data_IF_490338799928
#
_entry.id   IF_490338799928
#
_cell.length_a   1.000
_cell.length_b   1.000
_cell.length_c   1.000
_cell.angle_alpha   90.00
_cell.angle_beta   90.00
_cell.angle_gamma   90.00
#
_symmetry.space_group_name_H-M   'P 1'
#
loop_
_entity.id
_entity.type
_entity.pdbx_description
1 polymer ?
#
# COMPACT_ATOMS: atom_id res chain seq x y z
N UNK A 1 -66.48 34.39 -18.29
CA UNK A 1 -64.86 34.66 -19.03
C UNK A 1 -64.26 34.00 -17.74
N UNK A 2 -63.46 32.96 -17.56
CA UNK A 2 -63.00 32.72 -16.42
C UNK A 2 -61.39 32.32 -16.16
N UNK A 3 -61.04 33.83 -15.32
CA UNK A 3 -59.48 33.75 -15.69
C UNK A 3 -58.98 32.82 -14.61
N UNK A 4 -58.09 31.67 -15.26
CA UNK A 4 -57.41 30.57 -14.51
C UNK A 4 -56.16 31.48 -14.09
N UNK A 5 -55.37 31.19 -13.02
CA UNK A 5 -54.21 31.79 -12.21
C UNK A 5 -53.20 30.95 -12.96
N UNK A 6 -52.00 31.84 -13.69
CA UNK A 6 -50.53 31.18 -14.30
C UNK A 6 -49.63 30.54 -13.28
N UNK A 7 -49.61 28.94 -13.50
CA UNK A 7 -48.79 27.90 -12.60
C UNK A 7 -47.31 29.04 -12.91
N UNK A 8 -46.54 29.15 -12.20
CA UNK A 8 -44.76 29.59 -11.87
C UNK A 8 -43.94 28.33 -12.73
N UNK A 9 -43.45 28.42 -14.10
CA UNK A 9 -42.51 27.54 -15.21
C UNK A 9 -41.83 27.14 -14.05
N UNK A 10 -41.50 25.34 -14.53
CA UNK A 10 -40.67 24.64 -13.85
C UNK A 10 -39.02 24.68 -14.15
N UNK A 11 -39.07 25.62 -14.89
CA UNK A 11 -37.40 25.72 -15.10
C UNK A 11 -36.83 26.77 -14.36
N UNK A 12 -37.41 27.84 -13.54
CA UNK A 12 -36.50 28.06 -12.42
C UNK A 12 -36.15 27.28 -10.86
N UNK A 13 -36.63 25.99 -10.73
CA UNK A 13 -36.84 25.19 -9.63
C UNK A 13 -35.37 24.69 -9.50
N UNK A 14 -34.78 24.02 -11.22
CA UNK A 14 -33.93 23.06 -11.60
C UNK A 14 -32.49 24.15 -11.14
N UNK A 15 -32.69 25.36 -11.49
CA UNK A 15 -31.43 26.26 -11.02
C UNK A 15 -30.91 26.31 -9.86
N UNK A 16 -31.65 26.24 -9.12
CA UNK A 16 -31.78 26.51 -7.48
C UNK A 16 -30.79 25.04 -6.78
N UNK A 17 -31.65 24.01 -7.68
CA UNK A 17 -30.95 22.47 -7.17
C UNK A 17 -29.66 22.08 -7.52
N UNK A 18 -28.77 22.61 -8.83
CA UNK A 18 -27.92 22.50 -9.29
C UNK A 18 -26.61 23.56 -8.46
N UNK A 19 -27.36 25.07 -7.99
CA UNK A 19 -26.21 25.79 -7.04
C UNK A 19 -26.04 25.64 -6.16
N UNK A 20 -26.90 24.41 -5.19
CA UNK A 20 -26.82 23.90 -4.13
C UNK A 20 -26.16 22.91 -3.98
N UNK A 21 -25.85 22.07 -5.18
CA UNK A 21 -24.65 20.88 -5.27
C UNK A 21 -23.44 21.36 -5.74
N UNK A 22 -23.24 22.31 -6.24
CA UNK A 22 -22.06 22.80 -6.16
C UNK A 22 -21.18 23.46 -4.87
N UNK A 23 -22.00 23.76 -4.14
CA UNK A 23 -21.36 24.46 -3.09
C UNK A 23 -21.62 23.16 -1.76
N UNK A 24 -22.05 22.17 -1.47
CA UNK A 24 -22.25 20.99 -1.70
C UNK A 24 -20.69 20.27 -1.64
N UNK A 25 -20.29 20.37 -2.70
CA UNK A 25 -19.19 19.63 -3.23
C UNK A 25 -17.90 20.10 -3.04
N UNK A 26 -18.17 21.50 -3.16
CA UNK A 26 -17.02 22.31 -2.51
C UNK A 26 -16.28 21.86 -1.38
N UNK A 27 -17.57 22.13 -0.35
CA UNK A 27 -17.32 22.20 1.52
C UNK A 27 -17.15 20.49 1.65
N UNK A 28 -17.76 19.54 0.96
CA UNK A 28 -17.35 18.03 1.51
C UNK A 28 -15.54 17.82 1.15
N UNK A 29 -14.88 18.29 0.20
CA UNK A 29 -13.78 18.61 -0.43
C UNK A 29 -12.71 19.11 0.71
N UNK A 30 -12.95 19.73 1.43
CA UNK A 30 -12.10 20.95 2.39
C UNK A 30 -12.12 19.42 3.59
N UNK A 31 -13.48 19.26 4.45
CA UNK A 31 -13.77 18.31 5.24
C UNK A 31 -12.71 16.65 4.98
N UNK A 32 -12.99 16.38 4.14
CA UNK A 32 -12.73 15.02 3.47
C UNK A 32 -10.56 15.07 4.09
N UNK A 33 -10.20 16.15 3.00
CA UNK A 33 -8.59 16.46 3.01
C UNK A 33 -8.28 16.59 4.61
N UNK A 34 -8.45 16.83 5.37
CA UNK A 34 -8.18 16.95 7.24
C UNK A 34 -8.37 15.80 7.70
N UNK A 35 -9.23 14.66 7.00
CA UNK A 35 -9.64 13.53 8.24
C UNK A 35 -8.72 12.58 7.39
N UNK A 36 -7.92 12.17 6.90
CA UNK A 36 -7.24 10.93 5.86
C UNK A 36 -5.75 10.74 6.11
N UNK A 37 -4.57 11.81 7.04
CA UNK A 37 -3.76 11.57 6.90
C UNK A 37 -3.24 11.21 8.47
N UNK A 38 -4.19 10.51 8.98
CA UNK A 38 -3.53 9.47 10.55
C UNK A 38 -2.39 8.99 10.07
N UNK A 39 -1.48 8.55 10.09
CA UNK A 39 -0.21 7.93 9.73
C UNK A 39 -0.89 6.14 10.58
N UNK A 40 -0.48 5.38 10.14
CA UNK A 40 -0.97 4.04 10.19
C UNK A 40 0.11 3.75 11.28
N UNK A 41 -0.48 3.71 13.23
CA UNK A 41 0.23 3.53 14.67
C UNK A 41 1.27 2.09 13.30
N UNK A 42 2.58 2.21 14.07
CA UNK A 42 3.83 1.47 13.91
C UNK A 42 3.12 0.48 14.76
N UNK A 43 2.72 -0.72 13.83
CA UNK A 43 2.64 -2.00 14.20
C UNK A 43 3.77 -2.24 15.15
N UNK A 44 3.97 -2.37 16.98
CA UNK A 44 4.72 -3.58 17.27
C UNK A 44 4.20 -4.77 16.87
N UNK A 45 5.15 -5.40 16.24
CA UNK A 45 5.02 -6.80 16.39
C UNK A 45 5.06 -7.51 17.94
N UNK A 46 3.68 -7.99 18.07
CA UNK A 46 3.47 -8.99 19.54
C UNK A 46 4.29 -9.94 19.77
N UNK A 47 4.90 -9.37 21.13
CA UNK A 47 5.95 -10.46 21.35
C UNK A 47 5.24 -11.56 21.47
N UNK A 48 5.67 -13.06 21.13
CA UNK A 48 5.23 -14.54 21.18
C UNK A 48 5.14 -15.00 22.61
N UNK A 49 3.99 -14.77 22.93
CA UNK A 49 3.47 -15.69 23.95
C UNK A 49 4.01 -16.92 24.14
N UNK A 50 4.55 -17.93 24.38
CA UNK A 50 5.21 -18.98 24.97
C UNK A 50 4.08 -19.87 25.17
N UNK A 51 3.79 -20.61 23.95
CA UNK A 51 2.96 -21.99 24.20
C UNK A 51 3.68 -22.97 24.76
N UNK A 52 3.07 -23.42 25.89
CA UNK A 52 3.45 -24.70 26.37
C UNK A 52 2.63 -25.45 26.11
N UNK A 53 3.32 -26.12 25.39
CA UNK A 53 2.68 -27.65 25.17
C UNK A 53 3.53 -28.39 25.75
N UNK A 54 3.34 -29.24 26.91
CA UNK A 54 3.90 -30.41 26.59
C UNK A 54 4.18 -31.64 25.70
N UNK A 55 5.75 -31.87 25.94
CA UNK A 55 6.49 -32.26 24.35
C UNK A 55 5.78 -34.00 24.87
N UNK A 56 5.29 -34.85 24.15
CA UNK A 56 5.60 -36.17 24.49
C UNK A 56 6.63 -36.80 25.34
N UNK A 57 6.70 -37.81 25.74
CA UNK A 57 8.55 -38.10 26.58
C UNK A 57 8.91 -39.25 25.79
N UNK A 58 9.45 -38.83 24.75
CA UNK A 58 10.05 -39.89 23.55
C UNK A 58 11.18 -39.67 24.64
N UNK A 59 11.34 -41.46 24.46
CA UNK A 59 12.66 -42.23 25.11
C UNK A 59 13.78 -41.87 23.87
N UNK A 60 15.03 -40.93 24.79
CA UNK A 60 15.93 -40.48 24.29
C UNK A 60 17.11 -41.97 24.13
N UNK A 61 16.80 -42.76 22.52
CA UNK A 61 18.14 -44.34 22.82
C UNK A 61 19.54 -43.22 23.54
N UNK A 62 19.86 -44.26 24.58
CA UNK A 62 20.90 -43.99 25.57
C UNK A 62 22.23 -43.97 24.60
N UNK A 63 22.69 -44.80 23.78
CA UNK A 63 23.58 -45.05 23.17
C UNK A 63 23.96 -44.38 22.43
N UNK A 64 23.16 -42.72 22.12
CA UNK A 64 23.68 -41.64 21.75
C UNK A 64 23.21 -40.44 22.19
N UNK A 65 24.38 -40.55 23.30
CA UNK A 65 24.16 -39.03 24.11
C UNK A 65 25.14 -38.16 23.60
N UNK A 66 25.08 -38.48 21.98
CA UNK A 66 25.48 -37.49 20.56
C UNK A 66 24.79 -36.23 20.28
N UNK A 67 25.30 -35.12 20.54
CA UNK A 67 24.87 -34.21 19.60
C UNK A 67 24.98 -34.52 18.11
N UNK A 68 23.87 -33.90 17.20
CA UNK A 68 23.54 -34.00 16.29
C UNK A 68 24.91 -33.14 15.85
N UNK A 69 25.74 -32.93 15.55
CA UNK A 69 27.00 -32.26 15.68
C UNK A 69 28.20 -33.23 15.25
N UNK A 70 28.31 -34.00 16.45
CA UNK A 70 29.25 -35.36 16.17
C UNK A 70 29.27 -35.49 14.58
N UNK A 71 27.87 -36.40 13.91
CA UNK A 71 27.72 -36.50 12.43
C UNK A 71 27.86 -35.43 11.52
N UNK A 72 26.77 -34.33 11.20
CA UNK A 72 26.52 -33.28 11.13
C UNK A 72 27.19 -32.08 11.20
N UNK A 73 28.92 -32.22 11.84
CA UNK A 73 29.76 -31.15 11.70
C UNK A 73 30.70 -31.40 11.31
N UNK A 74 30.65 -33.04 10.28
CA UNK A 74 31.72 -33.28 9.39
C UNK A 74 31.43 -32.37 7.82
N UNK A 75 32.56 -31.61 7.65
CA UNK A 75 32.49 -31.17 6.54
C UNK A 75 32.65 -31.94 5.27
N UNK A 76 32.81 -33.47 4.89
CA UNK A 76 32.65 -34.56 4.17
C UNK A 76 31.50 -34.94 4.02
N UNK A 77 30.11 -34.69 5.29
CA UNK A 77 29.21 -35.04 5.15
C UNK A 77 28.11 -35.03 4.08
N UNK A 78 27.90 -35.68 3.17
CA UNK A 78 27.02 -35.17 1.83
C UNK A 78 25.97 -36.33 1.54
N UNK A 79 24.69 -36.07 1.37
CA UNK A 79 23.47 -36.45 0.81
C UNK A 79 23.74 -36.51 -0.77
N UNK A 80 22.84 -37.71 -1.32
CA UNK A 80 22.37 -37.49 -3.01
C UNK A 80 21.28 -37.55 -2.96
N UNK A 81 20.50 -36.57 -3.60
CA UNK A 81 18.99 -36.93 -4.04
C UNK A 81 18.91 -38.28 -5.22
N UNK A 82 17.81 -38.41 -5.61
CA UNK A 82 17.15 -39.32 -6.69
C UNK A 82 17.78 -38.77 -7.81
N UNK A 83 17.57 -37.55 -8.19
CA UNK A 83 17.99 -37.18 -9.65
C UNK A 83 19.40 -36.82 -9.61
N UNK A 84 20.46 -37.56 -8.24
CA UNK A 84 21.99 -37.19 -8.18
C UNK A 84 22.50 -35.92 -7.59
N UNK A 85 21.78 -35.05 -7.65
CA UNK A 85 22.14 -33.94 -6.88
C UNK A 85 23.09 -34.17 -5.75
N UNK A 86 24.00 -33.64 -5.33
CA UNK A 86 24.59 -33.25 -4.17
C UNK A 86 24.70 -32.52 -3.32
N UNK A 87 23.92 -32.83 -1.87
CA UNK A 87 23.35 -31.58 -1.16
C UNK A 87 24.42 -32.03 0.35
N UNK A 88 25.15 -31.03 0.32
CA UNK A 88 26.44 -30.81 1.96
C UNK A 88 24.80 -31.02 2.95
N UNK A 89 25.40 -32.23 4.26
CA UNK A 89 24.52 -32.73 5.41
C UNK A 89 25.26 -31.89 6.65
N UNK A 90 26.68 -30.97 5.90
CA UNK A 90 27.44 -30.19 7.00
C UNK A 90 26.76 -29.16 7.64
N UNK A 91 26.81 -28.91 8.90
CA UNK A 91 26.15 -27.60 9.63
C UNK A 91 27.38 -27.51 10.86
N UNK A 92 28.09 -26.19 10.02
CA UNK A 92 28.59 -25.37 10.27
C UNK A 92 28.27 -25.37 12.49
N UNK A 93 28.90 -25.51 12.93
CA UNK A 93 28.62 -25.63 14.90
C UNK A 93 28.15 -23.81 15.10
N UNK A 94 29.00 -23.00 14.82
CA UNK A 94 28.72 -21.67 14.94
C UNK A 94 27.99 -20.97 14.20
N UNK A 95 26.94 -21.55 13.10
CA UNK A 95 26.29 -20.99 12.64
C UNK A 95 24.69 -21.26 13.12
N UNK A 96 24.71 -22.56 13.74
CA UNK A 96 23.73 -22.87 14.73
C UNK A 96 23.30 -22.63 16.17
N UNK A 97 24.20 -22.00 16.51
CA UNK A 97 24.80 -21.17 17.71
C UNK A 97 24.32 -19.93 17.74
N UNK A 98 24.62 -19.05 16.40
CA UNK A 98 23.94 -17.98 16.38
C UNK A 98 23.02 -18.08 15.44
N UNK A 99 22.08 -18.86 15.65
CA UNK A 99 20.60 -18.82 14.88
C UNK A 99 19.42 -18.79 15.70
N UNK A 100 18.57 -17.89 15.35
CA UNK A 100 17.40 -17.35 16.38
C UNK A 100 16.76 -18.57 16.94
N UNK A 101 16.74 -19.66 16.51
CA UNK A 101 15.88 -20.83 16.69
C UNK A 101 16.77 -21.66 17.72
N UNK A 102 17.85 -21.36 18.55
CA UNK A 102 18.87 -21.78 19.36
C UNK A 102 18.57 -21.52 20.61
N UNK A 103 17.70 -21.90 21.19
CA UNK A 103 17.56 -21.45 22.67
C UNK A 103 17.71 -22.76 23.58
N UNK A 104 18.20 -22.44 25.08
CA UNK A 104 18.45 -23.42 25.32
C UNK A 104 17.51 -24.53 25.86
N UNK A 105 18.07 -25.53 25.65
CA UNK A 105 16.67 -26.71 25.66
C UNK A 105 16.26 -27.24 24.74
N UNK A 106 16.33 -26.36 23.68
CA UNK A 106 15.42 -26.63 22.39
C UNK A 106 16.51 -27.15 21.38
N UNK A 107 16.79 -28.51 21.23
CA UNK A 107 17.50 -29.31 20.47
C UNK A 107 17.16 -29.42 18.95
N UNK A 108 17.83 -29.48 18.03
CA UNK A 108 17.16 -29.96 16.26
C UNK A 108 16.53 -31.14 16.30
N UNK A 109 15.79 -31.67 17.11
CA UNK A 109 15.21 -33.13 16.95
C UNK A 109 13.86 -32.43 17.79
N UNK A 110 13.89 -31.15 18.33
CA UNK A 110 12.61 -31.07 19.51
C UNK A 110 11.68 -30.00 18.46
N UNK A 111 12.18 -29.23 17.80
CA UNK A 111 11.29 -28.20 16.96
C UNK A 111 11.54 -28.65 15.35
N UNK A 112 12.66 -28.55 14.61
CA UNK A 112 12.49 -28.69 13.39
C UNK A 112 12.78 -30.34 12.47
N UNK A 113 13.67 -30.98 13.30
CA UNK A 113 14.08 -32.38 12.64
C UNK A 113 12.76 -33.72 13.74
N UNK A 114 11.96 -32.98 14.04
CA UNK A 114 11.68 -34.24 14.97
C UNK A 114 11.21 -35.76 14.94
N UNK A 115 11.04 -35.96 13.50
CA UNK A 115 11.47 -37.14 12.73
C UNK A 115 12.80 -37.62 12.84
N UNK A 116 13.76 -37.20 13.11
CA UNK A 116 15.22 -37.46 12.84
C UNK A 116 15.47 -37.65 14.08
N UNK A 117 15.21 -37.44 15.51
CA UNK A 117 15.33 -37.11 17.14
C UNK A 117 15.83 -38.35 17.39
N UNK A 118 15.57 -39.45 16.50
CA UNK A 118 16.16 -41.32 16.81
C UNK A 118 17.16 -41.71 15.81
N UNK A 119 18.49 -41.98 16.14
CA UNK A 119 19.03 -42.78 15.51
C UNK A 119 19.04 -44.29 15.60
N UNK A 120 18.78 -45.06 13.96
CA UNK A 120 18.91 -44.47 12.60
C UNK A 120 17.35 -43.57 12.37
N UNK A 121 17.51 -42.50 11.76
CA UNK A 121 16.52 -41.80 12.28
C UNK A 121 15.24 -42.88 11.05
N UNK A 122 13.56 -42.31 11.81
CA UNK A 122 12.91 -42.97 11.38
C UNK A 122 12.30 -43.12 9.73
N UNK A 123 12.60 -42.04 9.28
CA UNK A 123 12.12 -41.49 8.04
C UNK A 123 12.14 -42.46 7.03
N UNK A 124 13.37 -43.28 7.12
CA UNK A 124 13.76 -44.87 6.05
C UNK A 124 13.64 -46.01 6.74
N UNK A 125 13.12 -46.55 6.09
CA UNK A 125 12.19 -48.01 6.04
C UNK A 125 14.33 -48.99 6.86
N UNK A 126 14.77 -48.81 7.57
CA UNK A 126 16.07 -48.88 7.66
C UNK A 126 16.49 -49.95 8.66
N UNK A 127 16.43 -50.92 8.76
CA UNK A 127 16.29 -52.16 9.64
C UNK A 127 17.70 -52.26 10.28
N UNK A 128 19.04 -51.69 9.68
CA UNK A 128 20.04 -51.43 10.89
C UNK A 128 20.76 -50.54 10.02
N UNK A 129 22.35 -50.40 10.90
CA UNK A 129 23.42 -49.64 11.05
C UNK A 129 23.91 -49.96 9.29
N UNK A 130 23.92 -50.69 8.59
CA UNK A 130 24.32 -50.65 7.32
C UNK A 130 23.57 -50.12 5.87
N UNK A 131 21.99 -50.04 6.27
CA UNK A 131 21.13 -48.96 6.00
C UNK A 131 21.14 -47.53 5.68
N UNK A 132 21.74 -47.41 6.81
CA UNK A 132 22.41 -45.71 7.21
C UNK A 132 23.99 -45.48 5.97
N UNK A 133 24.34 -46.63 5.99
CA UNK A 133 25.94 -46.99 5.84
C UNK A 133 25.90 -47.11 4.27
N UNK A 134 25.14 -48.13 4.05
CA UNK A 134 25.32 -48.96 2.94
C UNK A 134 23.73 -48.17 1.88
N UNK A 135 24.42 -48.16 0.28
CA UNK A 135 25.53 -48.75 -0.64
C UNK A 135 26.06 -47.38 -0.65
N UNK A 136 26.26 -47.00 0.49
CA UNK A 136 27.34 -44.64 0.28
C UNK A 136 27.95 -44.62 0.33
N UNK A 137 28.87 -45.32 0.90
CA UNK A 137 30.46 -44.92 1.17
C UNK A 137 31.23 -44.99 -0.35
N UNK A 138 31.24 -44.41 -1.46
CA UNK A 138 32.38 -44.27 -1.64
C UNK A 138 33.39 -43.95 -1.11
N UNK A 139 34.52 -44.49 -0.40
CA UNK A 139 35.95 -44.28 -0.01
C UNK A 139 36.01 -45.04 1.97
N UNK A 140 36.86 -45.36 2.25
CA UNK A 140 37.17 -45.16 3.81
C UNK A 140 37.21 -43.91 4.14
N UNK A 141 36.44 -43.77 5.28
CA UNK A 141 35.99 -42.27 6.25
C UNK A 141 37.77 -42.34 6.69
N UNK A 142 38.69 -43.66 7.16
CA UNK A 142 39.60 -43.55 7.73
C UNK A 142 40.56 -42.97 6.88
N UNK A 143 40.49 -42.88 5.62
CA UNK A 143 41.15 -42.60 4.30
C UNK A 143 40.23 -41.00 3.83
N UNK A 144 39.83 -40.78 4.25
CA UNK A 144 39.40 -39.14 3.84
C UNK A 144 38.45 -39.31 2.74
N UNK A 145 37.46 -40.58 2.51
CA UNK A 145 36.76 -40.73 1.86
C UNK A 145 35.56 -40.13 2.66
N UNK A 146 34.57 -39.69 1.80
CA UNK A 146 33.08 -38.67 1.78
C UNK A 146 31.81 -39.73 2.30
N UNK A 147 31.59 -39.83 2.95
CA UNK A 147 30.00 -40.32 3.67
C UNK A 147 29.07 -39.53 2.24
N UNK A 148 28.73 -40.85 1.71
CA UNK A 148 27.62 -40.37 0.78
C UNK A 148 26.10 -40.51 1.18
N UNK A 149 25.21 -40.29 1.31
CA UNK A 149 23.83 -40.87 2.29
C UNK A 149 22.41 -40.62 0.77
N UNK A 150 21.94 -41.50 0.66
CA UNK A 150 21.01 -41.31 0.05
C UNK A 150 19.49 -40.52 0.56
N UNK A 151 18.94 -39.51 -0.21
CA UNK A 151 17.87 -39.10 0.48
C UNK A 151 16.56 -39.20 -0.66
N UNK A 152 15.68 -39.11 0.48
CA UNK A 152 14.06 -39.55 -0.84
C UNK A 152 13.72 -38.63 -1.07
N UNK A 153 14.33 -37.46 -1.43
CA UNK A 153 14.28 -36.09 -2.09
C UNK A 153 14.96 -36.49 -4.18
N UNK A 154 13.56 -35.98 -4.85
CA UNK A 154 13.65 -35.78 -6.16
C UNK A 154 15.35 -35.00 -6.71
N UNK A 155 15.35 -33.91 -5.59
CA UNK A 155 16.02 -32.95 -6.00
C UNK A 155 16.52 -32.16 -4.96
N UNK A 156 17.40 -30.55 -4.99
CA UNK A 156 17.50 -30.25 -4.12
C UNK A 156 16.51 -29.25 -3.55
N UNK A 157 15.64 -28.69 -4.84
CA UNK A 157 14.32 -27.45 -4.57
C UNK A 157 13.52 -28.42 -4.16
N UNK A 158 13.28 -29.38 -3.69
CA UNK A 158 12.38 -30.22 -3.12
C UNK A 158 12.63 -30.82 -1.97
N UNK A 159 13.59 -30.31 -1.28
CA UNK A 159 13.61 -30.34 0.09
C UNK A 159 13.47 -28.72 0.42
N UNK A 160 13.70 -27.92 0.32
CA UNK A 160 13.53 -26.66 0.20
C UNK A 160 12.44 -26.28 0.30
N UNK A 161 11.59 -27.24 -0.73
CA UNK A 161 9.75 -26.87 -0.35
C UNK A 161 9.51 -27.71 0.84
N UNK A 162 9.88 -29.19 1.34
CA UNK A 162 9.30 -29.47 2.09
C UNK A 162 9.54 -28.89 3.57
N UNK A 163 10.92 -28.24 3.49
CA UNK A 163 11.52 -27.13 4.67
C UNK A 163 10.37 -25.92 4.87
N UNK A 164 9.78 -25.37 3.92
CA UNK A 164 8.76 -24.80 3.49
C UNK A 164 7.68 -24.98 4.32
N UNK A 165 7.35 -26.02 3.86
CA UNK A 165 5.99 -26.36 5.12
C UNK A 165 6.18 -26.59 6.49
N UNK A 166 7.46 -27.13 7.07
CA UNK A 166 8.01 -27.20 8.37
C UNK A 166 8.20 -25.31 9.01
N UNK A 167 8.41 -24.59 8.56
CA UNK A 167 8.32 -22.95 8.96
C UNK A 167 6.72 -22.79 9.03
N UNK A 168 6.11 -23.26 8.26
CA UNK A 168 4.35 -22.60 8.22
C UNK A 168 4.02 -23.28 9.87
N UNK A 169 4.33 -24.26 10.37
CA UNK A 169 4.29 -25.09 11.53
C UNK A 169 3.83 -24.16 12.68
N UNK A 170 5.07 -22.93 12.81
CA UNK A 170 4.98 -22.07 13.65
C UNK A 170 4.90 -20.75 13.27
N UNK A 171 4.69 -20.62 11.47
CA UNK A 171 5.20 -19.08 11.56
C UNK A 171 3.05 -19.00 10.66
N UNK A 172 2.43 -19.51 11.26
CA UNK A 172 1.51 -19.64 10.15
C UNK A 172 0.81 -18.09 10.19
N UNK A 173 0.69 -17.22 10.69
CA UNK A 173 -0.14 -16.01 10.51
C UNK A 173 1.57 -15.13 9.21
N UNK A 174 2.74 -15.32 9.71
CA UNK A 174 3.78 -14.92 8.54
C UNK A 174 3.74 -15.32 7.35
N UNK A 175 3.11 -16.51 6.70
CA UNK A 175 3.01 -17.06 6.03
C UNK A 175 1.59 -17.40 5.63
N UNK A 176 0.48 -16.56 6.12
CA UNK A 176 -1.11 -15.94 5.26
C UNK A 176 0.04 -14.11 4.66
N UNK A 177 0.19 -14.17 5.34
CA UNK A 177 0.66 -12.98 4.84
C UNK A 177 1.16 -13.03 3.03
N UNK A 178 2.47 -14.05 2.96
CA UNK A 178 2.81 -14.59 1.87
C UNK A 178 1.97 -14.83 0.79
N UNK A 179 0.92 -15.11 1.17
CA UNK A 179 0.03 -16.13 0.11
C UNK A 179 -0.56 -15.30 -0.79
N UNK A 180 -0.35 -14.03 -0.62
CA UNK A 180 -0.56 -12.74 -2.16
C UNK A 180 0.58 -12.19 -2.58
N UNK A 181 1.67 -12.53 -1.67
CA UNK A 181 2.74 -12.16 -2.90
C UNK A 181 3.04 -12.81 -4.06
N UNK A 182 4.21 -11.64 -4.39
CA UNK A 182 4.38 -11.92 -6.40
C UNK A 182 4.91 -13.69 -6.64
N UNK A 183 5.78 -13.60 -5.38
CA UNK A 183 6.49 -14.71 -5.27
C UNK A 183 5.76 -16.04 -5.26
N UNK A 184 4.61 -15.98 -4.14
CA UNK A 184 3.70 -17.37 -4.02
C UNK A 184 3.11 -17.42 -5.46
N UNK A 185 2.15 -16.51 -5.85
CA UNK A 185 1.90 -16.39 -6.97
C UNK A 185 2.05 -16.99 -8.56
N UNK A 186 3.71 -16.38 -8.72
CA UNK A 186 4.48 -17.48 -9.50
C UNK A 186 4.87 -18.77 -9.15
N UNK A 187 4.71 -19.15 -8.05
CA UNK A 187 4.75 -20.47 -7.44
C UNK A 187 3.46 -21.14 -7.67
N UNK A 188 1.94 -20.86 -7.83
CA UNK A 188 0.85 -21.05 -7.80
C UNK A 188 1.17 -21.24 -9.64
N UNK A 189 1.27 -20.42 -10.24
CA UNK A 189 1.27 -21.03 -11.88
C UNK A 189 2.35 -21.83 -12.07
N UNK A 190 2.80 -22.46 -11.38
CA UNK A 190 3.94 -23.55 -11.33
C UNK A 190 5.56 -23.16 -11.49
N UNK A 191 5.70 -22.16 -11.43
CA UNK A 191 7.12 -21.74 -11.15
C UNK A 191 7.88 -22.03 -9.81
N UNK A 192 8.33 -23.50 -9.82
CA UNK A 192 8.66 -24.36 -8.49
C UNK A 192 10.36 -23.60 -7.78
N UNK A 193 10.54 -22.77 -8.61
CA UNK A 193 12.17 -22.05 -8.37
C UNK A 193 11.67 -20.95 -7.50
N UNK A 194 10.30 -20.49 -7.32
CA UNK A 194 10.14 -18.98 -6.84
C UNK A 194 10.21 -19.35 -5.06
N UNK A 195 11.19 -18.62 -4.67
CA UNK A 195 11.82 -18.12 -3.48
C UNK A 195 10.91 -18.70 -2.16
N UNK A 196 11.16 -19.51 -1.24
CA UNK A 196 10.63 -19.77 -0.14
C UNK A 196 11.37 -19.26 1.39
N UNK A 197 10.97 -19.70 2.22
CA UNK A 197 11.24 -19.00 3.56
C UNK A 197 12.60 -19.60 3.74
N UNK A 198 13.17 -20.37 3.22
CA UNK A 198 14.75 -20.91 3.27
C UNK A 198 15.94 -20.20 2.74
N UNK A 199 15.37 -19.82 1.50
CA UNK A 199 15.89 -18.93 0.48
C UNK A 199 16.12 -17.66 0.78
N UNK A 200 15.33 -16.69 1.98
CA UNK A 200 15.78 -15.52 2.35
C UNK A 200 16.31 -15.51 3.50
N UNK A 201 15.73 -16.57 4.61
CA UNK A 201 16.20 -16.76 6.15
C UNK A 201 17.08 -17.99 6.30
N UNK A 202 17.77 -18.51 5.35
CA UNK A 202 18.19 -19.89 5.89
C UNK A 202 17.66 -20.71 6.26
N UNK A 203 18.80 -22.20 6.66
CA UNK A 203 17.73 -23.03 7.88
C UNK A 203 18.41 -23.30 8.81
N UNK A 204 19.41 -23.12 9.26
CA UNK A 204 20.16 -23.63 10.05
C UNK A 204 20.89 -22.32 10.92
N UNK A 205 21.39 -21.11 10.08
CA UNK A 205 21.71 -19.64 10.32
C UNK A 205 20.42 -19.06 10.21
N UNK A 206 19.12 -19.05 10.61
CA UNK A 206 18.31 -18.45 10.60
C UNK A 206 18.80 -16.90 11.33
N UNK A 207 18.35 -15.92 10.57
CA UNK A 207 18.73 -14.84 11.92
C UNK A 207 17.82 -13.63 11.08
N UNK A 208 17.22 -13.17 12.12
CA UNK A 208 16.49 -11.74 11.87
C UNK A 208 17.78 -10.81 10.66
N UNK A 209 17.16 -11.13 9.52
CA UNK A 209 17.86 -9.78 8.37
C UNK A 209 17.23 -8.69 8.63
N UNK A 210 18.52 -8.16 8.94
CA UNK A 210 18.78 -6.31 9.30
C UNK A 210 19.03 -5.56 8.32
N UNK A 211 18.50 -4.69 8.39
CA UNK A 211 18.03 -3.44 7.46
C UNK A 211 19.54 -3.46 6.16
N UNK A 212 20.69 -3.45 6.71
CA UNK A 212 21.61 -3.81 5.76
C UNK A 212 21.92 -4.82 4.99
N UNK A 213 21.48 -6.19 5.03
CA UNK A 213 21.62 -7.78 4.70
C UNK A 213 20.02 -7.69 3.57
N UNK A 214 19.13 -6.91 3.80
CA UNK A 214 18.06 -6.94 3.57
C UNK A 214 18.30 -6.98 1.45
N UNK A 215 19.05 -5.91 1.18
CA UNK A 215 19.18 -5.91 -0.29
C UNK A 215 20.34 -7.26 -0.55
N UNK A 216 20.92 -7.67 0.16
CA UNK A 216 21.71 -8.77 -0.13
C UNK A 216 21.04 -10.33 -0.20
N UNK A 217 20.05 -10.27 0.39
CA UNK A 217 18.96 -11.39 0.23
C UNK A 217 18.44 -11.48 -1.32
N UNK A 218 17.76 -9.88 -1.27
CA UNK A 218 17.03 -9.78 -2.81
C UNK A 218 18.00 -10.31 -4.47
N UNK A 219 19.30 -9.50 -4.17
CA UNK A 219 20.34 -10.14 -5.18
C UNK A 219 20.68 -11.28 -5.74
N UNK A 220 20.27 -11.98 -4.71
CA UNK A 220 20.35 -13.42 -4.98
C UNK A 220 20.17 -14.31 -6.44
N UNK A 221 18.66 -13.44 -6.62
CA UNK A 221 18.11 -13.58 -7.61
C UNK A 221 17.75 -12.19 -8.51
N UNK A 222 17.63 -11.06 -7.92
CA UNK A 222 17.27 -9.78 -8.44
C UNK A 222 18.91 -9.17 -8.98
N UNK A 223 19.83 -9.50 -9.21
CA UNK A 223 21.29 -8.99 -9.50
C UNK A 223 21.13 -7.97 -10.57
N UNK A 224 20.08 -7.56 -11.18
CA UNK A 224 20.18 -6.85 -12.47
C UNK A 224 18.99 -5.07 -11.52
N UNK A 225 18.57 -5.51 -11.07
CA UNK A 225 17.75 -4.42 -9.95
C UNK A 225 18.75 -4.34 -9.18
N UNK A 226 19.64 -4.85 -8.39
CA UNK A 226 20.11 -4.60 -6.99
C UNK A 226 21.36 -3.85 -8.02
N UNK A 227 22.08 -4.37 -9.23
CA UNK A 227 22.87 -3.42 -9.68
C UNK A 227 22.67 -1.95 -10.18
N UNK A 228 21.48 -1.68 -10.54
CA UNK A 228 20.65 -0.59 -10.95
C UNK A 228 20.67 0.44 -9.99
N UNK A 229 20.27 -0.68 -8.90
CA UNK A 229 19.29 0.17 -7.36
C UNK A 229 20.65 0.72 -6.85
N UNK A 230 21.99 0.32 -6.74
CA UNK A 230 23.10 0.20 -5.72
C UNK A 230 23.72 1.73 -6.96
N UNK A 231 23.61 2.15 -7.94
CA UNK A 231 23.97 2.89 -8.82
C UNK A 231 22.74 4.27 -8.36
N UNK A 232 21.59 4.15 -7.80
CA UNK A 232 21.13 5.27 -7.62
C UNK A 232 20.99 6.27 -6.51
N UNK A 233 20.55 7.24 -6.42
CA UNK A 233 20.52 8.06 -4.99
C UNK A 233 20.01 7.44 -3.77
N UNK A 234 19.54 6.22 -3.51
CA UNK A 234 19.21 5.44 -2.39
C UNK A 234 20.17 4.55 -2.07
N UNK A 235 20.25 3.65 -3.32
CA UNK A 235 21.42 2.64 -3.25
C UNK A 235 22.58 2.92 -2.85
N UNK A 236 23.52 4.16 -3.82
CA UNK A 236 24.61 5.07 -2.74
C UNK A 236 25.14 4.75 -1.75
N UNK A 237 23.63 5.81 -1.11
CA UNK A 237 23.47 6.22 0.13
C UNK A 237 23.49 4.75 1.17
N UNK A 238 22.85 3.80 0.76
CA UNK A 238 22.53 2.70 1.55
C UNK A 238 24.15 1.82 1.85
N UNK A 239 24.82 1.80 0.39
CA UNK A 239 25.89 0.93 0.57
C UNK A 239 26.76 1.80 1.38
N UNK A 240 27.00 2.88 1.23
CA UNK A 240 28.56 3.73 1.53
C UNK A 240 27.71 4.19 2.73
N UNK A 241 27.29 4.11 3.20
CA UNK A 241 27.07 5.01 4.57
C UNK A 241 25.81 4.17 5.38
N UNK A 242 25.59 3.49 4.78
CA UNK A 242 24.13 2.54 5.43
C UNK A 242 23.59 3.47 6.28
N UNK A 243 23.27 4.51 5.83
CA UNK A 243 22.19 5.70 6.22
C UNK A 243 20.64 5.09 6.34
N UNK A 244 20.02 5.46 7.53
CA UNK A 244 18.88 5.05 8.24
C UNK A 244 17.42 5.19 7.23
N UNK A 245 17.83 6.33 6.74
CA UNK A 245 16.77 7.50 5.59
C UNK A 245 16.60 7.04 4.85
N UNK A 246 17.26 6.29 3.70
CA UNK A 246 16.85 5.55 2.56
C UNK A 246 16.41 4.46 2.21
N UNK A 247 15.32 4.20 1.23
CA UNK A 247 14.45 3.38 1.46
C UNK A 247 15.58 1.54 0.77
N UNK A 248 15.52 0.50 1.48
CA UNK A 248 15.84 -0.72 1.05
C UNK A 248 14.66 -1.48 0.06
N UNK A 249 15.01 -2.39 -0.59
CA UNK A 249 14.01 -3.68 -1.56
C UNK A 249 12.92 -3.67 -0.77
N UNK A 250 12.99 -3.98 0.62
CA UNK A 250 11.66 -4.25 1.29
C UNK A 250 10.37 -2.61 1.73
N UNK A 251 11.31 -1.56 1.43
CA UNK A 251 10.36 -0.17 1.89
C UNK A 251 9.66 0.06 0.57
N UNK A 252 9.65 -0.49 -0.63
CA UNK A 252 9.08 -0.64 -2.06
C UNK A 252 8.46 -1.46 -2.00
N UNK A 253 8.89 -3.06 -1.67
CA UNK A 253 8.22 -4.18 -2.43
C UNK A 253 7.90 -4.92 -1.09
N UNK A 254 7.80 -4.29 -0.01
CA UNK A 254 7.31 -5.40 0.93
C UNK A 254 8.77 -6.63 1.41
N UNK A 255 8.79 -7.55 2.24
CA UNK A 255 9.39 -8.43 2.71
C UNK A 255 8.83 -10.08 2.77
N UNK A 256 7.34 -9.98 3.28
CA UNK A 256 6.35 -11.05 3.09
C UNK A 256 5.44 -10.81 2.01
N UNK A 257 4.78 -9.95 2.32
CA UNK A 257 3.88 -9.52 0.94
C UNK A 257 4.76 -8.38 0.20
N UNK A 258 5.69 -9.34 -0.77
CA UNK A 258 6.23 -8.66 -1.59
C UNK A 258 5.51 -8.16 -2.94
N UNK A 259 5.31 -7.42 -3.06
CA UNK A 259 4.46 -6.47 -4.25
C UNK A 259 5.10 -5.88 -5.63
N UNK A 260 4.98 -6.18 -6.93
CA UNK A 260 5.68 -5.32 -7.77
C UNK A 260 4.69 -5.36 -8.86
N UNK A 261 5.40 -4.90 -10.26
CA UNK A 261 4.46 -4.63 -11.40
C UNK A 261 3.43 -5.39 -11.61
N UNK A 262 3.51 -6.85 -11.59
CA UNK A 262 2.48 -7.62 -11.42
C UNK A 262 0.91 -8.37 -10.83
N UNK A 263 1.02 -7.37 -9.59
CA UNK A 263 0.49 -7.23 -8.47
C UNK A 263 -0.06 -6.20 -8.51
N UNK A 264 -1.69 -6.38 -8.72
CA UNK A 264 -2.73 -5.41 -9.07
C UNK A 264 -2.42 -4.07 -7.58
N UNK A 265 -2.58 -3.13 -8.49
CA UNK A 265 -2.56 -1.62 -7.84
C UNK A 265 -1.37 -1.23 -7.12
N UNK A 266 0.10 -1.78 -7.56
CA UNK A 266 0.97 -1.68 -7.20
C UNK A 266 1.77 -0.61 -7.85
N UNK A 267 1.17 0.33 -9.19
CA UNK A 267 1.29 1.48 -9.70
C UNK A 267 0.64 2.48 -8.54
N UNK A 268 -0.22 2.44 -8.48
CA UNK A 268 -0.84 3.55 -7.64
C UNK A 268 -0.10 3.49 -5.82
N UNK A 269 -0.17 2.58 -5.57
CA UNK A 269 0.78 2.35 -4.35
C UNK A 269 2.02 2.92 -4.12
N UNK A 270 2.72 3.54 -5.16
CA UNK A 270 3.97 3.66 -5.48
C UNK A 270 4.01 5.00 -4.98
N UNK A 271 2.76 6.40 -5.23
CA UNK A 271 2.59 7.36 -5.49
C UNK A 271 2.80 7.35 -2.99
N UNK A 272 2.38 6.45 -2.51
CA UNK A 272 2.05 6.19 -1.10
C UNK A 272 3.22 5.95 -1.06
N UNK A 273 4.32 5.27 -1.43
CA UNK A 273 5.43 4.47 -0.71
C UNK A 273 6.45 5.69 -1.43
N UNK A 274 6.55 6.22 -2.35
CA UNK A 274 7.56 7.47 -2.49
C UNK A 274 7.04 8.67 -1.22
N UNK A 275 5.77 9.14 -1.51
CA UNK A 275 5.28 10.06 -0.43
C UNK A 275 5.32 10.11 0.79
N UNK A 276 5.45 8.49 1.44
CA UNK A 276 5.42 8.23 2.99
C UNK A 276 7.28 9.06 3.66
N UNK A 277 7.96 8.96 2.67
CA UNK A 277 9.19 9.30 2.98
C UNK A 277 9.56 10.84 2.54
N UNK A 278 9.10 11.28 0.72
CA UNK A 278 9.35 12.71 0.42
C UNK A 278 8.09 13.62 1.41
N UNK A 279 7.31 13.16 1.81
CA UNK A 279 6.52 14.03 2.62
C UNK A 279 6.88 14.30 3.88
N UNK A 280 7.59 13.61 4.33
CA UNK A 280 8.34 13.56 6.08
C UNK A 280 9.57 14.35 6.19
N UNK A 281 9.11 15.66 6.88
CA UNK A 281 10.09 16.70 7.36
C UNK A 281 11.20 16.46 7.94
N UNK A 282 10.96 15.54 8.74
CA UNK A 282 12.07 14.83 9.87
C UNK A 282 13.41 14.01 8.57
N UNK A 283 12.98 13.93 7.84
CA UNK A 283 14.12 13.01 6.72
C UNK A 283 14.41 14.07 5.89
N UNK A 284 13.58 14.91 5.20
CA UNK A 284 13.79 15.43 4.18
C UNK A 284 14.63 16.80 4.22
N UNK A 285 14.39 17.78 5.67
CA UNK A 285 15.01 18.35 5.83
C UNK A 285 16.47 18.27 6.02
N UNK A 286 16.91 17.42 6.09
CA UNK A 286 18.46 16.62 6.56
C UNK A 286 19.47 17.03 5.06
N UNK A 287 18.19 16.32 3.56
CA UNK A 287 18.96 16.51 2.75
C UNK A 287 18.76 17.72 1.72
N UNK A 288 17.59 18.95 2.19
CA UNK A 288 17.37 19.75 1.97
C UNK A 288 16.33 19.86 0.93
N UNK A 289 15.82 18.45 1.01
CA UNK A 289 14.84 18.19 -0.26
C UNK A 289 13.25 18.96 0.42
N UNK A 290 12.39 19.49 -0.62
CA UNK A 290 11.41 20.06 -0.30
C UNK A 290 10.22 18.96 0.05
N UNK A 291 9.25 19.18 1.39
CA UNK A 291 8.64 18.19 1.83
C UNK A 291 6.97 18.41 0.50
N UNK A 292 6.88 18.85 -0.68
CA UNK A 292 5.80 19.68 -0.89
C UNK A 292 5.44 19.07 -2.01
N UNK A 293 6.28 18.02 -2.29
CA UNK A 293 6.56 16.99 -3.67
C UNK A 293 4.87 16.65 -3.83
N UNK A 294 4.79 15.80 -2.98
CA UNK A 294 3.46 15.14 -2.96
C UNK A 294 2.19 16.13 -3.51
N UNK A 295 2.34 17.13 -2.35
CA UNK A 295 0.97 18.08 -2.42
C UNK A 295 1.10 19.00 -4.12
N UNK A 296 2.28 18.98 -4.26
CA UNK A 296 2.53 19.65 -5.77
C UNK A 296 2.17 18.88 -6.69
N UNK A 297 2.40 17.57 -6.80
CA UNK A 297 2.15 16.28 -7.23
C UNK A 297 0.34 16.06 -7.70
N UNK A 298 -0.31 16.16 -6.65
CA UNK A 298 -1.70 15.69 -6.35
C UNK A 298 -2.33 17.14 -6.40
N UNK A 299 -1.97 18.26 -6.72
CA UNK A 299 -2.41 19.23 -7.52
C UNK A 299 -2.46 19.72 -8.76
N UNK A 300 -1.33 18.54 -9.31
CA UNK A 300 -0.89 18.66 -11.07
C UNK A 300 -2.11 17.88 -11.97
N UNK A 301 -2.17 17.78 -12.84
CA UNK A 301 -3.13 17.38 -13.77
C UNK A 301 -2.58 15.40 -13.89
N UNK A 302 -1.34 15.26 -13.36
CA UNK A 302 -1.03 13.90 -13.29
C UNK A 302 -1.79 13.54 -12.04
N UNK A 303 -1.44 14.20 -10.64
CA UNK A 303 -2.00 13.53 -9.77
C UNK A 303 -3.80 13.84 -9.58
N UNK A 304 -4.52 14.84 -10.39
CA UNK A 304 -5.66 14.88 -10.27
C UNK A 304 -6.79 13.94 -10.99
N UNK A 305 -5.72 13.03 -11.68
CA UNK A 305 -6.50 12.20 -12.58
C UNK A 305 -6.92 11.15 -11.96
N UNK A 306 -6.79 10.53 -10.89
CA UNK A 306 -7.20 9.46 -9.42
C UNK A 306 -8.10 10.54 -9.07
N UNK A 307 -8.11 11.02 -9.17
CA UNK A 307 -9.76 11.43 -8.57
C UNK A 307 -10.85 11.52 -9.94
N UNK A 308 -10.31 11.62 -11.12
CA UNK A 308 -11.50 11.88 -11.99
C UNK A 308 -11.59 10.07 -12.77
N UNK A 309 -10.72 9.16 -12.45
CA UNK A 309 -10.12 7.89 -12.92
C UNK A 309 -11.86 6.84 -11.71
N UNK A 310 -11.84 7.56 -10.50
CA UNK A 310 -12.86 6.97 -9.60
C UNK A 310 -14.27 7.23 -10.14
N UNK A 311 -14.17 8.25 -11.03
CA UNK A 311 -15.81 8.67 -11.86
C UNK A 311 -15.96 8.00 -12.87
N UNK A 312 -15.22 6.63 -13.75
CA UNK A 312 -15.77 6.15 -14.74
C UNK A 312 -15.06 6.61 -16.06
N UNK A 313 -13.43 6.78 -16.00
CA UNK A 313 -12.53 7.07 -17.03
C UNK A 313 -11.26 5.48 -16.80
N UNK A 314 -11.77 4.40 -16.77
CA UNK A 314 -11.51 3.18 -16.87
C UNK A 314 -9.84 2.89 -17.35
N UNK A 315 -9.54 3.56 -18.68
CA UNK A 315 -8.60 3.46 -19.40
C UNK A 315 -7.37 4.62 -19.23
N UNK A 316 -7.60 5.36 -18.41
CA UNK A 316 -6.08 6.59 -18.25
C UNK A 316 -5.10 6.10 -17.19
N UNK A 317 -4.02 5.68 -18.15
CA UNK A 317 -2.69 5.19 -17.26
C UNK A 317 -2.63 6.92 -16.49
N UNK A 318 -2.52 7.12 -15.64
CA UNK A 318 -1.45 8.00 -14.93
C UNK A 318 -0.68 8.10 -14.67
N UNK A 319 0.42 9.38 -14.48
CA UNK A 319 2.16 9.60 -14.90
C UNK A 319 2.12 9.21 -12.83
N UNK A 320 2.98 8.27 -12.62
CA UNK A 320 3.62 8.00 -11.07
C UNK A 320 5.08 8.93 -10.91
N UNK A 321 5.34 8.96 -9.43
CA UNK A 321 6.88 9.28 -9.80
C UNK A 321 8.07 8.54 -10.39
N UNK A 322 7.69 6.88 -10.53
CA UNK A 322 8.91 6.40 -11.43
C UNK A 322 8.95 6.49 -12.71
N UNK A 323 7.00 7.11 -13.21
CA UNK A 323 7.46 6.97 -14.72
C UNK A 323 8.50 8.43 -15.12
N UNK A 324 8.61 9.54 -14.34
CA UNK A 324 9.68 10.47 -14.76
C UNK A 324 11.24 9.97 -14.09
N UNK A 325 10.91 9.76 -12.41
CA UNK A 325 12.35 9.44 -11.74
C UNK A 325 13.22 8.41 -11.99
N UNK A 326 12.26 7.14 -12.71
CA UNK A 326 12.91 6.13 -13.03
C UNK A 326 12.94 5.28 -11.62
N UNK A 327 12.66 3.90 -11.75
CA UNK A 327 12.53 2.85 -10.91
C UNK A 327 13.60 2.49 -9.37
N UNK A 328 14.41 1.49 -9.84
CA UNK A 328 15.59 1.44 -9.61
C UNK A 328 16.89 2.77 -9.92
N UNK A 329 16.94 3.03 -10.99
CA UNK A 329 17.75 4.29 -11.16
C UNK A 329 17.56 5.83 -11.35
N UNK A 330 16.66 5.70 -10.19
CA UNK A 330 16.81 7.25 -9.50
C UNK A 330 17.61 8.13 -9.22
N UNK A 331 18.10 9.02 -9.75
CA UNK A 331 18.71 9.91 -10.02
C UNK A 331 19.03 11.16 -9.47
N UNK A 332 19.81 12.33 -8.80
CA UNK A 332 19.47 13.47 -8.71
C UNK A 332 19.06 14.74 -10.34
N UNK A 333 18.67 15.19 -9.51
CA UNK A 333 17.74 16.28 -11.32
C UNK A 333 19.17 16.75 -11.78
N UNK A 334 19.89 17.13 -11.22
CA UNK A 334 21.07 17.66 -11.76
C UNK A 334 21.76 16.35 -12.28
N UNK A 335 21.97 15.27 -12.42
CA UNK A 335 23.00 14.16 -13.12
C UNK A 335 22.42 14.26 -14.62
N UNK A 336 23.23 14.20 -15.31
CA UNK A 336 22.97 14.03 -17.05
C UNK A 336 22.10 12.88 -17.45
N UNK A 337 22.56 11.61 -16.56
CA UNK A 337 21.86 10.22 -16.73
C UNK A 337 20.72 10.39 -16.35
N UNK A 338 20.00 11.34 -15.60
CA UNK A 338 18.66 11.65 -15.06
C UNK A 338 17.78 11.86 -15.59
N UNK A 339 16.96 10.68 -16.19
CA UNK A 339 15.50 10.99 -16.88
C UNK A 339 14.53 12.49 -16.22
N UNK A 340 14.66 13.46 -15.66
CA UNK A 340 14.51 14.66 -15.12
C UNK A 340 15.33 15.49 -15.07
N UNK A 341 16.41 15.16 -15.99
CA UNK A 341 17.64 16.12 -16.12
C UNK A 341 17.04 16.97 -17.47
N UNK A 342 17.48 18.31 -17.31
CA UNK A 342 16.45 19.01 -18.18
C UNK A 342 16.41 19.11 -19.66
N UNK A 343 17.62 18.34 -20.35
CA UNK A 343 17.93 17.95 -21.76
C UNK A 343 16.91 16.78 -21.57
N UNK A 344 16.93 15.40 -20.71
CA UNK A 344 16.39 14.36 -21.18
C UNK A 344 14.69 14.54 -20.93
N UNK A 345 14.26 15.68 -20.03
CA UNK A 345 12.71 15.79 -20.00
C UNK A 345 11.87 15.89 -21.36
N UNK A 346 11.94 15.91 -22.72
CA UNK A 346 11.27 15.87 -24.15
C UNK A 346 11.31 14.34 -23.71
N UNK A 347 12.19 13.62 -23.50
CA UNK A 347 12.18 12.31 -24.07
C UNK A 347 11.42 11.45 -23.12
N UNK A 348 11.75 12.03 -21.79
CA UNK A 348 10.75 11.42 -21.02
C UNK A 348 9.21 11.64 -21.11
N UNK A 349 9.07 13.01 -21.09
CA UNK A 349 7.33 13.21 -21.58
C UNK A 349 6.94 12.67 -22.78
N UNK A 350 7.84 12.29 -24.01
CA UNK A 350 7.21 11.29 -24.92
C UNK A 350 6.98 10.02 -24.21
N UNK A 351 7.63 9.53 -23.58
CA UNK A 351 6.90 8.13 -23.16
C UNK A 351 5.49 8.15 -23.42
N UNK A 352 4.79 9.08 -22.69
CA UNK A 352 3.27 9.18 -22.66
C UNK A 352 2.71 10.12 -23.82
N UNK A 353 3.13 11.66 -23.65
CA UNK A 353 3.19 12.60 -24.98
C UNK A 353 3.92 12.34 -26.42
N UNK A 354 3.40 11.44 -27.44
CA UNK A 354 4.08 11.52 -28.35
C UNK A 354 4.63 12.49 -28.97
N UNK A 355 3.32 13.27 -28.88
CA UNK A 355 4.15 14.61 -29.42
C UNK A 355 4.73 15.78 -28.96
N UNK A 356 5.07 15.73 -27.51
CA UNK A 356 5.47 16.42 -27.09
C UNK A 356 6.68 16.97 -27.62
N UNK A 357 7.04 18.38 -27.66
CA UNK A 357 8.22 19.03 -28.89
C UNK A 357 9.24 19.60 -27.39
N UNK A 358 10.37 20.35 -27.48
CA UNK A 358 11.06 20.63 -26.47
C UNK A 358 10.31 21.95 -25.79
N UNK A 359 9.30 22.61 -25.92
CA UNK A 359 8.79 23.32 -25.49
C UNK A 359 7.61 22.69 -24.05
N UNK A 360 7.40 21.60 -24.75
CA UNK A 360 6.52 20.92 -23.85
C UNK A 360 6.40 20.84 -22.37
N UNK A 361 8.26 20.57 -21.78
CA UNK A 361 8.29 20.45 -20.62
C UNK A 361 8.81 21.72 -19.86
N UNK A 362 8.69 22.78 -20.71
CA UNK A 362 8.87 23.94 -19.96
C UNK A 362 7.42 24.83 -19.30
N UNK A 363 5.98 23.80 -20.20
CA UNK A 363 4.95 24.73 -19.55
C UNK A 363 4.73 24.13 -17.83
N UNK A 364 5.33 23.19 -17.74
CA UNK A 364 4.96 22.19 -16.47
C UNK A 364 5.86 22.68 -15.23
N UNK A 365 5.18 22.64 -14.08
CA UNK A 365 5.87 23.79 -12.89
C UNK A 365 6.87 22.66 -12.17
N UNK A 366 6.45 21.19 -12.35
CA UNK A 366 7.30 20.30 -11.74
C UNK A 366 7.01 20.44 -10.42
N UNK A 367 7.48 20.30 -9.40
CA UNK A 367 7.38 19.99 -7.24
C UNK A 367 7.23 21.81 -6.84
N UNK A 368 6.97 22.43 -8.19
CA UNK A 368 7.44 23.62 -7.56
C UNK A 368 6.12 24.47 -6.99
N UNK A 369 5.62 25.26 -5.75
CA UNK A 369 4.55 25.73 -5.56
C UNK A 369 4.51 27.36 -5.69
N UNK A 370 3.43 27.82 -6.60
CA UNK A 370 2.73 29.25 -7.45
C UNK A 370 2.81 29.86 -6.22
N UNK A 371 4.16 30.78 -6.36
CA UNK A 371 4.92 32.07 -5.39
C UNK A 371 4.92 33.19 -5.92
N UNK A 372 5.19 34.12 -5.67
CA UNK A 372 5.05 35.62 -6.02
C UNK A 372 6.83 35.84 -6.55
N UNK A 373 7.41 35.37 -5.81
CA UNK A 373 9.15 35.35 -5.91
C UNK A 373 9.65 34.24 -7.17
N UNK A 374 8.70 33.73 -6.91
CA UNK A 374 9.25 32.46 -8.68
C UNK A 374 8.47 32.51 -9.65
N UNK A 375 7.37 32.78 -9.59
CA UNK A 375 6.48 32.68 -10.59
C UNK A 375 5.62 33.80 -10.41
N UNK A 376 5.85 35.39 -10.56
CA UNK A 376 4.87 36.15 -10.25
C UNK A 376 3.74 36.52 -10.97
N UNK A 377 4.16 36.03 -12.36
CA UNK A 377 2.59 35.88 -13.54
C UNK A 377 1.74 35.47 -13.50
N UNK A 378 2.15 34.14 -12.67
CA UNK A 378 1.58 33.20 -12.51
C UNK A 378 0.79 33.19 -11.37
N UNK A 379 1.27 33.98 -10.38
CA UNK A 379 0.41 34.15 -9.15
C UNK A 379 -0.68 35.29 -9.16
N UNK A 380 0.32 36.08 -9.99
CA UNK A 380 -1.09 37.09 -10.09
C UNK A 380 -1.96 37.01 -11.03
N UNK A 381 -1.91 35.75 -12.31
CA UNK A 381 -3.02 35.60 -12.43
C UNK A 381 -4.01 34.79 -11.76
N UNK A 382 -3.51 33.96 -10.91
CA UNK A 382 -4.19 32.62 -9.94
C UNK A 382 -4.95 33.68 -8.74
N UNK A 383 -4.20 35.12 -8.45
CA UNK A 383 -4.77 35.78 -7.39
C UNK A 383 -6.21 36.25 -8.15
N UNK A 384 -6.13 37.12 -9.03
CA UNK A 384 -7.08 37.60 -9.83
C UNK A 384 -8.02 36.67 -9.92
N UNK A 385 -7.64 35.49 -10.76
CA UNK A 385 -9.01 34.38 -10.67
C UNK A 385 -9.42 34.49 -9.26
N UNK A 386 -9.01 34.01 -8.27
CA UNK A 386 -9.91 34.26 -6.86
C UNK A 386 -10.83 35.34 -6.20
N UNK A 387 -10.08 35.94 -6.93
CA UNK A 387 -11.15 37.47 -6.76
C UNK A 387 -12.07 37.75 -7.45
N UNK A 388 -11.97 37.08 -8.61
CA UNK A 388 -13.45 36.99 -9.68
C UNK A 388 -14.57 35.83 -8.78
N UNK A 389 -14.08 34.63 -8.85
CA UNK A 389 -14.53 33.85 -7.81
C UNK A 389 -15.60 34.39 -6.52
N UNK A 390 -14.29 34.91 -5.93
CA UNK A 390 -15.15 35.49 -4.47
C UNK A 390 -15.83 36.88 -5.25
N UNK A 391 -16.21 37.70 -5.80
CA UNK A 391 -17.10 38.29 -6.22
C UNK A 391 -18.46 37.98 -6.75
N UNK A 392 -18.33 36.89 -7.44
CA UNK A 392 -19.08 35.92 -8.44
C UNK A 392 -20.45 35.30 -6.83
N UNK A 393 -19.08 34.93 -6.03
CA UNK A 393 -20.05 34.23 -5.03
C UNK A 393 -20.40 35.24 -4.16
N UNK A 394 -20.01 35.95 -4.08
CA UNK A 394 -21.17 37.37 -3.41
C UNK A 394 -21.92 37.90 -4.29
N UNK A 395 -21.98 38.07 -5.86
CA UNK A 395 -22.93 38.54 -6.18
C UNK A 395 -24.02 37.39 -6.35
N UNK A 396 -23.80 35.91 -6.26
CA UNK A 396 -24.76 34.85 -5.85
C UNK A 396 -25.32 35.40 -4.76
N UNK A 397 -24.75 35.43 -3.91
CA UNK A 397 -25.55 35.55 -1.90
C UNK A 397 -26.48 36.76 -2.19
N UNK A 398 -26.06 37.97 -2.96
CA UNK A 398 -26.84 38.74 -2.75
C UNK A 398 -27.81 38.80 -3.66
N UNK A 399 -28.23 38.23 -5.14
CA UNK A 399 -29.51 37.71 -5.56
C UNK A 399 -29.91 37.26 -4.88
N UNK A 400 -29.56 35.76 -3.78
CA UNK A 400 -30.39 35.10 -3.22
C UNK A 400 -30.82 35.65 -2.05
N UNK A 401 -30.44 36.57 -1.52
CA UNK A 401 -31.00 37.76 -0.73
C UNK A 401 -31.60 38.39 -0.79
N UNK A 402 -31.44 39.05 -2.41
CA UNK A 402 -33.26 39.87 -3.07
C UNK A 402 -34.39 38.72 -3.17
N UNK A 403 -34.18 37.54 -3.80
CA UNK A 403 -34.83 36.28 -3.69
C UNK A 403 -35.82 36.36 -2.45
N UNK A 404 -34.99 35.81 -1.30
CA UNK A 404 -35.45 35.76 -0.28
C UNK A 404 -36.02 36.65 0.50
N UNK A 405 -36.03 38.03 0.27
CA UNK A 405 -36.13 39.14 0.67
C UNK A 405 -38.03 39.34 0.03
N UNK A 406 -37.69 39.65 -1.55
CA UNK A 406 -39.24 39.20 -2.10
C UNK A 406 -39.96 38.04 -1.76
N UNK A 407 -39.87 37.17 -1.44
CA UNK A 407 -40.50 36.01 -0.83
C UNK A 407 -41.09 36.53 0.41
N UNK A 408 -40.76 36.85 1.49
CA UNK A 408 -41.24 37.60 2.36
C UNK A 408 -41.93 38.55 2.26
N UNK A 409 -41.63 39.44 1.65
CA UNK A 409 -42.56 40.27 1.14
C UNK A 409 -44.00 40.03 0.16
N UNK A 410 -43.68 39.46 -0.20
CA UNK A 410 -45.06 38.73 -0.93
C UNK A 410 -45.89 38.11 -0.14
N UNK A 411 -45.35 36.92 1.03
CA UNK A 411 -45.84 35.95 1.76
C UNK A 411 -46.97 37.12 2.74
N UNK A 412 -46.29 38.35 3.81
CA UNK A 412 -46.50 39.30 4.43
C UNK A 412 -47.81 40.01 3.61
N UNK A 413 -47.41 40.60 2.15
CA UNK A 413 -48.91 41.03 1.31
C UNK A 413 -49.86 40.60 1.35
N UNK A 414 -49.38 38.37 1.23
CA UNK A 414 -50.48 37.50 1.28
C UNK A 414 -51.26 37.04 2.24
N UNK A 415 -50.76 37.57 3.53
CA UNK A 415 -51.40 37.80 4.98
C UNK A 415 -52.21 38.33 5.00
N UNK A 416 -51.70 39.59 4.62
CA UNK A 416 -52.61 40.88 4.84
C UNK A 416 -53.96 40.91 4.42
N UNK A 417 -53.42 40.82 3.27
CA UNK A 417 -55.38 40.41 1.87
C UNK A 417 -55.77 38.91 2.31
N UNK A 418 -55.41 38.01 2.95
CA UNK A 418 -56.46 37.11 3.68
C UNK A 418 -56.79 37.66 4.85
N UNK A 419 -56.15 38.53 5.78
CA UNK A 419 -56.67 38.89 6.91
C UNK A 419 -57.90 39.96 6.85
N UNK A 420 -57.91 40.83 5.47
CA UNK A 420 -59.05 41.57 5.41
C UNK A 420 -59.74 40.95 4.53
N UNK A 421 -59.73 39.51 3.79
CA UNK A 421 -60.62 39.12 3.40
C UNK A 421 -61.86 38.59 4.17
N UNK A 422 -60.98 37.65 5.13
CA UNK A 422 -61.76 37.18 6.44
C UNK A 422 -62.17 38.01 7.16
N UNK A 423 -61.98 39.21 7.28
CA UNK A 423 -62.83 40.57 8.08
C UNK A 423 -63.52 41.03 7.38
N UNK A 424 -63.51 41.12 5.95
CA UNK A 424 -64.90 41.61 4.99
C UNK A 424 -65.75 39.79 5.43
N UNK A 425 -65.01 38.90 5.08
CA UNK A 425 -66.55 37.61 4.87
C UNK A 425 -67.00 37.66 6.36
N UNK A 426 -66.40 37.75 7.51
CA UNK A 426 -67.06 37.87 8.72
C UNK A 426 -68.23 39.35 9.39
N UNK A 427 -67.42 40.49 8.68
CA UNK A 427 -69.01 41.34 8.22
C UNK A 427 -70.26 40.63 7.65
N UNK A 428 -70.08 40.75 6.68
CA UNK A 428 -70.88 39.35 5.65
C UNK A 428 -71.99 38.49 6.39
N UNK A 429 -71.53 37.65 7.28
CA UNK A 429 -72.17 36.62 8.08
C UNK A 429 -72.75 37.43 8.83
N UNK A 430 -72.28 38.38 9.90
CA UNK A 430 -72.84 39.52 10.66
C UNK A 430 -74.09 40.42 10.32
N UNK A 431 -74.00 40.96 9.20
CA UNK A 431 -74.65 41.71 8.47
C UNK A 431 -75.93 40.16 7.69
N UNK A 432 -75.92 39.50 7.84
CA UNK A 432 -77.08 38.57 7.40
C UNK A 432 -77.84 37.73 8.80
N UNK A 433 -76.73 37.36 9.87
CA UNK A 433 -77.68 36.66 10.88
C UNK A 433 -78.30 37.98 11.49
N UNK A 434 -77.74 39.39 11.27
CA UNK A 434 -78.80 40.76 11.81
C UNK A 434 -80.15 40.59 10.72
N UNK A 435 -80.15 40.17 9.70
CA UNK A 435 -81.02 40.07 8.68
C UNK A 435 -82.33 39.15 9.01
N UNK A 436 -81.34 38.23 9.31
CA UNK A 436 -82.46 37.05 9.90
C UNK A 436 -83.20 37.09 10.80
N UNK A 437 -82.27 37.90 11.92
CA UNK A 437 -83.33 38.25 13.66
C UNK A 437 -84.03 39.32 13.35
N UNK A 438 -84.10 40.23 12.47
CA UNK A 438 -85.13 41.16 12.09
C UNK A 438 -86.32 40.38 11.27
N UNK A 439 -86.18 39.22 10.65
CA UNK A 439 -87.24 38.72 9.64
C UNK A 439 -87.98 37.57 10.91
N UNK A 440 -87.32 37.01 11.92
CA UNK A 440 -87.36 35.97 12.85
C UNK A 440 -88.88 37.49 13.90
N UNK A 441 -88.32 38.08 13.91
CA UNK A 441 -88.90 38.97 14.87
C UNK A 441 -90.02 40.28 14.69
N UNK A 442 -90.39 39.77 13.11
CA UNK A 442 -91.77 40.32 12.53
C UNK A 442 -92.26 39.30 12.31
N UNK A 443 -91.95 38.25 11.95
CA UNK A 443 -93.08 36.95 12.22
C UNK A 443 -93.27 36.31 13.43
N UNK A 444 -93.17 37.04 14.43
CA UNK A 444 -93.58 36.92 15.95
C UNK A 444 -94.36 37.62 16.39
N UNK A 445 -94.92 38.83 15.40
CA UNK A 445 -95.62 39.83 15.48
C UNK A 445 -96.94 40.07 15.06
N UNK A 446 -96.97 39.35 13.86
CA UNK A 446 -98.69 39.29 13.09
C UNK A 446 -99.41 37.79 13.72
#
# INVERSE_FOLDING_TARGET
MTNSPNKPSKTFLNFSASLILLFSIGGITIQAFARGLNPPASRVDPTPTPVTTEAPNLKVNPHLGGNCLDCHGDPNLVGKTIDGDTVSLYIQPGNHQGSFHNREGEGCGKVCHQAQSVYPHETSTMDSCASCHWPATTGDPAKGGKLVFNLPYSDVRAIALEVNTTCQKCHSEIFETTTDSAHTRIMQEGNRYAPVCSDCHGSHDIQKVDRSGISGVCKKCHLAEYSTYKGSVHGSALEADSNPDVPTCANCHGSHLVSGPSTANFREQTVKICGDCHSNKTIMDKYGISTDVLFTYMDDVHGLTDWFRKTNLENITRATCFDCHGKHNILKPDNPASKVYPENLQSTCQGCHKDANIRFPQTWLSHKKVNLKENPGLTTVNTLSWVVVFLAALAILFFIGLDVRRRIIVRRIARKQAAFNAAQDAKKVAAKETENKVIEDKEHHD
#
